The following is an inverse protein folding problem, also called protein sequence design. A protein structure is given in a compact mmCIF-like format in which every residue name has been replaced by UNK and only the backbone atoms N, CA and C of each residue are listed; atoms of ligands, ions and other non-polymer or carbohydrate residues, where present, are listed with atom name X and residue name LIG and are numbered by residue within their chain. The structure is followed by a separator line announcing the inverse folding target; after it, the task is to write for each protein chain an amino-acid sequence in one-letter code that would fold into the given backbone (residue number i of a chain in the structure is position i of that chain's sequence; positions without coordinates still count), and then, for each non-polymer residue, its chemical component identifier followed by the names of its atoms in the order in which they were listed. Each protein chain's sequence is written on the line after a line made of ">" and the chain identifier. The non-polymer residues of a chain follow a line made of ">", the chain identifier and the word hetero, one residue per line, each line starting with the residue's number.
data_IF_214541679511
#
_entry.id   IF_214541679511
#
_cell.length_a   1.000
_cell.length_b   1.000
_cell.length_c   1.000
_cell.angle_alpha   90.00
_cell.angle_beta   90.00
_cell.angle_gamma   90.00
#
_symmetry.space_group_name_H-M   'P 1'
#
loop_
_entity.id
_entity.type
_entity.pdbx_description
1 polymer ?
#
# COMPACT_ATOMS: atom_id res chain seq x y z
N UNK A 1 -18.22 -10.25 14.47
CA UNK A 1 -18.39 -10.19 12.64
C UNK A 1 -18.44 -8.62 12.31
N UNK A 2 -18.58 -7.45 13.02
CA UNK A 2 -18.21 -6.48 12.33
C UNK A 2 -17.07 -5.70 12.47
N UNK A 3 -16.68 -6.63 13.72
CA UNK A 3 -15.71 -5.53 13.99
C UNK A 3 -14.31 -5.43 13.19
N UNK A 4 -14.09 -6.69 12.05
CA UNK A 4 -13.15 -7.08 11.14
C UNK A 4 -13.28 -6.26 9.89
N UNK A 5 -14.08 -5.41 9.89
CA UNK A 5 -14.43 -4.78 8.37
C UNK A 5 -14.03 -3.54 8.64
N UNK A 6 -14.38 -3.25 10.21
CA UNK A 6 -13.76 -1.77 10.52
C UNK A 6 -12.18 -1.70 10.66
N UNK A 7 -11.45 -2.35 10.53
CA UNK A 7 -9.76 -2.38 10.13
C UNK A 7 -9.41 -1.99 8.84
N UNK A 8 -11.05 -2.90 7.89
CA UNK A 8 -10.65 -2.23 6.34
C UNK A 8 -10.56 -0.94 6.07
N UNK A 9 -11.88 -0.34 6.98
CA UNK A 9 -12.53 1.09 6.64
C UNK A 9 -12.01 1.99 7.73
N UNK A 10 -10.20 2.15 7.89
CA UNK A 10 -9.73 3.23 7.92
C UNK A 10 -9.57 4.34 6.72
N UNK A 11 -9.73 3.80 5.71
CA UNK A 11 -9.45 4.11 4.70
C UNK A 11 -9.77 5.77 4.20
N UNK A 12 -10.40 6.66 4.96
CA UNK A 12 -10.48 8.35 4.71
C UNK A 12 -9.90 8.81 5.73
N UNK A 13 -8.95 8.33 6.26
CA UNK A 13 -7.49 8.64 7.03
C UNK A 13 -6.30 9.30 6.61
N UNK A 14 -6.11 8.38 5.18
CA UNK A 14 -4.84 7.81 4.88
C UNK A 14 -4.90 9.56 3.80
N UNK A 15 -6.04 9.98 2.46
CA UNK A 15 -6.49 11.20 2.22
C UNK A 15 -6.07 12.15 2.80
N UNK A 16 -7.06 11.94 4.10
CA UNK A 16 -6.50 13.07 5.31
C UNK A 16 -5.74 13.56 5.48
N UNK A 17 -4.82 12.77 6.21
CA UNK A 17 -2.83 12.90 6.14
C UNK A 17 -2.65 13.46 5.25
N UNK A 18 -2.50 13.44 4.06
CA UNK A 18 -1.80 14.18 2.81
C UNK A 18 -2.45 15.01 2.51
N UNK A 19 -3.93 15.08 2.53
CA UNK A 19 -4.53 16.69 2.43
C UNK A 19 -3.87 18.10 1.97
N UNK A 20 -2.65 18.07 3.03
CA UNK A 20 -1.97 18.87 3.29
C UNK A 20 -1.04 19.17 1.87
N UNK A 21 -0.03 17.93 1.73
CA UNK A 21 0.60 17.88 0.47
C UNK A 21 0.06 17.75 -1.13
N UNK A 22 -1.21 17.11 -0.95
CA UNK A 22 -1.95 17.51 -2.23
C UNK A 22 -2.50 19.41 -2.35
N UNK A 23 -2.15 19.89 -1.38
CA UNK A 23 -2.48 21.16 -2.04
C UNK A 23 -1.04 21.91 -1.97
N UNK A 24 -0.40 21.91 -1.50
CA UNK A 24 0.97 22.64 -1.03
C UNK A 24 2.45 22.00 -1.43
N UNK A 25 2.20 20.89 -1.83
CA UNK A 25 3.54 20.16 -2.37
C UNK A 25 3.87 20.14 -3.81
N UNK A 26 5.05 19.82 -4.14
CA UNK A 26 5.29 19.57 -5.62
C UNK A 26 4.57 18.49 -6.11
N UNK A 27 4.34 18.30 -7.19
CA UNK A 27 3.76 17.81 -7.83
C UNK A 27 4.08 17.41 -9.09
N UNK A 28 4.62 15.95 -9.13
CA UNK A 28 5.35 14.90 -9.59
C UNK A 28 4.60 14.06 -10.44
N UNK A 29 4.63 14.27 -12.11
CA UNK A 29 3.69 13.09 -13.03
C UNK A 29 4.65 12.23 -13.24
N UNK A 30 4.33 10.77 -12.98
CA UNK A 30 5.08 9.42 -13.53
C UNK A 30 4.56 9.14 -14.48
N UNK A 31 5.26 8.48 -15.35
CA UNK A 31 4.01 7.67 -16.52
C UNK A 31 4.81 6.05 -16.24
N UNK A 32 3.99 5.21 -16.89
CA UNK A 32 4.20 3.69 -16.33
C UNK A 32 5.96 3.78 -16.84
N UNK A 33 6.34 3.99 -17.91
CA UNK A 33 7.82 3.91 -17.88
C UNK A 33 8.57 4.60 -17.25
N UNK A 34 8.61 5.44 -16.60
CA UNK A 34 9.22 6.19 -15.38
C UNK A 34 9.05 5.24 -14.08
N UNK A 35 8.12 4.40 -13.85
CA UNK A 35 7.63 3.35 -12.61
C UNK A 35 8.84 2.26 -12.51
N UNK A 36 9.12 1.78 -11.73
CA UNK A 36 9.75 0.52 -11.63
C UNK A 36 8.81 -0.68 -10.67
N UNK A 37 8.10 -1.43 -10.78
CA UNK A 37 7.24 -2.64 -10.12
C UNK A 37 8.22 -3.35 -9.20
N UNK A 38 8.10 -3.53 -8.10
CA UNK A 38 8.93 -4.04 -7.23
C UNK A 38 7.89 -5.62 -6.78
N UNK A 39 8.21 -6.85 -6.90
CA UNK A 39 7.64 -7.88 -6.50
C UNK A 39 8.05 -7.59 -5.43
N UNK A 40 6.77 -7.94 -4.09
CA UNK A 40 7.40 -8.28 -2.50
C UNK A 40 6.26 -9.85 -2.30
N UNK A 41 6.35 -10.03 -1.32
CA UNK A 41 5.65 -10.91 -0.32
C UNK A 41 5.55 -10.76 1.28
N UNK A 42 4.66 -10.39 1.36
CA UNK A 42 4.52 -10.00 2.87
C UNK A 42 4.11 -11.53 3.52
N UNK A 43 4.35 -11.81 4.81
CA UNK A 43 3.59 -12.97 5.35
C UNK A 43 3.32 -12.65 6.68
N UNK A 44 1.94 -12.93 6.91
CA UNK A 44 0.35 -11.91 7.62
C UNK A 44 0.26 -13.56 8.76
N UNK A 45 0.35 -13.46 9.87
CA UNK A 45 -0.33 -14.10 10.83
C UNK A 45 -1.80 -13.83 10.90
N UNK A 46 -2.69 -14.37 10.63
CA UNK A 46 -3.92 -14.86 10.60
C UNK A 46 -4.47 -15.14 11.74
N UNK A 47 -5.07 -14.54 13.13
CA UNK A 47 -6.11 -15.75 13.69
C UNK A 47 -6.59 -16.77 13.42
N UNK A 48 -6.72 -17.98 13.88
CA UNK A 48 -7.95 -18.82 12.81
C UNK A 48 -9.27 -18.64 13.51
N UNK A 49 -10.26 -17.79 12.83
CA UNK A 49 -11.53 -17.81 13.14
C UNK A 49 -12.44 -18.82 13.07
N UNK A 50 -13.17 -19.81 14.00
CA UNK A 50 -14.14 -20.83 14.18
C UNK A 50 -13.64 -22.24 13.77
N UNK A 51 -13.69 -22.45 15.17
CA UNK A 51 -13.97 -24.02 15.54
C UNK A 51 -14.00 -23.82 16.81
N UNK A 52 -15.09 -23.59 17.45
CA UNK A 52 -15.24 -23.31 19.08
C UNK A 52 -15.07 -24.17 19.95
N UNK A 53 -15.31 -25.98 19.68
CA UNK A 53 -14.80 -26.93 20.39
C UNK A 53 -13.53 -27.29 20.57
N UNK A 54 -12.88 -27.11 19.19
CA UNK A 54 -11.55 -27.88 19.30
C UNK A 54 -10.62 -26.98 20.10
N UNK A 55 -10.54 -25.40 20.19
CA UNK A 55 -10.05 -24.79 20.75
C UNK A 55 -9.75 -24.51 22.12
N UNK A 56 -11.02 -24.77 22.72
CA UNK A 56 -11.05 -25.02 25.01
C UNK A 56 -9.98 -26.28 24.78
N UNK A 57 -9.79 -27.10 24.31
CA UNK A 57 -9.16 -28.41 24.47
C UNK A 57 -7.77 -27.53 24.49
N UNK A 58 -7.52 -27.31 23.50
CA UNK A 58 -6.19 -26.65 22.95
C UNK A 58 -5.66 -25.40 24.00
N UNK A 59 -6.53 -24.97 24.46
CA UNK A 59 -6.08 -23.70 25.22
C UNK A 59 -5.66 -24.10 26.70
N UNK A 60 -6.38 -25.31 26.81
CA UNK A 60 -5.99 -26.33 28.28
C UNK A 60 -5.08 -26.80 28.24
N UNK A 61 -4.43 -26.72 26.66
CA UNK A 61 -3.24 -27.47 25.83
C UNK A 61 -1.87 -26.72 26.05
N UNK A 62 -1.75 -25.17 25.94
CA UNK A 62 -1.40 -23.84 26.11
C UNK A 62 -0.45 -24.30 24.50
N UNK A 63 -1.80 -24.38 23.38
CA UNK A 63 -1.39 -24.49 22.36
C UNK A 63 -1.94 -23.20 21.30
N UNK A 64 -1.68 -22.33 21.26
CA UNK A 64 -1.37 -21.44 20.29
C UNK A 64 -1.72 -21.98 18.68
N UNK A 65 -2.92 -21.42 17.79
CA UNK A 65 -3.18 -21.63 16.68
C UNK A 65 -3.18 -20.42 15.88
N UNK A 66 -1.87 -20.52 14.99
CA UNK A 66 -1.98 -19.27 14.17
C UNK A 66 -2.23 -20.27 12.88
N UNK A 67 -2.65 -19.17 11.99
CA UNK A 67 -2.50 -19.56 9.95
C UNK A 67 -1.68 -18.20 9.63
N UNK A 68 -0.21 -18.87 8.92
CA UNK A 68 0.16 -18.46 8.16
C UNK A 68 -0.23 -18.16 6.61
N UNK A 69 -0.26 -16.58 6.51
CA UNK A 69 -0.83 -16.93 4.93
C UNK A 69 0.52 -15.70 4.25
N UNK A 70 1.13 -16.28 2.88
CA UNK A 70 1.97 -15.15 2.21
C UNK A 70 0.72 -14.56 1.59
N UNK A 71 1.09 -13.26 1.41
CA UNK A 71 0.55 -12.21 0.73
C UNK A 71 1.48 -11.95 -0.72
N UNK A 72 1.06 -11.92 -1.88
CA UNK A 72 2.03 -10.81 -2.78
C UNK A 72 1.02 -9.98 -2.90
N UNK A 73 2.50 -9.22 -3.38
CA UNK A 73 2.15 -7.39 -3.24
C UNK A 73 3.42 -7.01 -4.32
N UNK A 74 3.53 -5.77 -4.59
CA UNK A 74 4.14 -5.10 -4.90
C UNK A 74 4.79 -3.70 -3.97
N UNK A 75 5.79 -3.26 -4.33
CA UNK A 75 6.39 -1.37 -4.74
C UNK A 75 6.45 -0.55 -5.71
N UNK A 76 5.99 0.37 -5.81
CA UNK A 76 6.65 1.33 -6.69
C UNK A 76 7.57 2.38 -6.43
N UNK A 77 8.53 2.10 -7.59
CA UNK A 77 9.61 2.94 -7.20
C UNK A 77 9.75 3.94 -8.02
N UNK A 78 9.78 5.31 -8.00
CA UNK A 78 10.17 6.34 -8.97
C UNK A 78 11.38 6.98 -8.83
N UNK A 79 12.15 7.17 -9.70
CA UNK A 79 13.30 8.05 -9.50
C UNK A 79 13.10 9.63 -10.36
N UNK A 80 13.64 10.39 -9.24
CA UNK A 80 13.66 11.88 -10.44
C UNK A 80 15.35 12.76 -9.77
N UNK A 81 15.73 13.36 -10.52
CA UNK A 81 16.75 14.55 -10.00
C UNK A 81 16.18 15.61 -9.64
N UNK A 82 16.56 16.00 -8.04
CA UNK A 82 16.65 16.77 -7.58
C UNK A 82 17.30 18.72 -8.10
N UNK A 83 17.37 19.20 -7.89
CA UNK A 83 17.81 20.79 -7.81
C UNK A 83 18.98 20.45 -8.07
N UNK A 84 20.15 19.84 -7.58
CA UNK A 84 21.46 19.76 -7.19
C UNK A 84 21.73 18.96 -8.51
N UNK A 85 20.79 18.10 -9.09
CA UNK A 85 21.12 17.03 -10.53
C UNK A 85 21.27 15.61 -9.50
N UNK A 86 21.07 14.99 -8.25
CA UNK A 86 21.39 14.35 -7.54
C UNK A 86 20.45 13.60 -7.81
N UNK A 87 20.49 12.02 -8.36
CA UNK A 87 19.28 11.01 -8.12
C UNK A 87 18.69 10.62 -7.11
N UNK A 88 17.15 11.16 -6.27
CA UNK A 88 16.47 10.50 -5.39
C UNK A 88 15.63 9.77 -5.91
N UNK A 89 15.07 8.53 -4.85
CA UNK A 89 14.00 7.47 -5.33
C UNK A 89 13.13 7.63 -3.97
N UNK A 90 11.74 7.24 -4.41
CA UNK A 90 10.49 7.79 -3.46
C UNK A 90 10.69 5.90 -3.74
N UNK A 91 9.61 5.65 -2.83
CA UNK A 91 8.93 3.81 -2.70
C UNK A 91 7.78 4.28 -1.82
N UNK A 92 6.85 3.72 -2.65
CA UNK A 92 5.21 3.50 -2.26
C UNK A 92 5.07 2.52 -0.98
N UNK A 93 4.17 2.76 -0.35
CA UNK A 93 3.06 2.00 0.36
C UNK A 93 3.29 0.67 -0.07
N UNK A 94 3.54 -0.18 0.96
CA UNK A 94 2.71 -1.77 -0.21
C UNK A 94 1.13 -1.67 -0.48
N UNK A 95 1.42 -2.48 -1.79
CA UNK A 95 0.38 -2.56 -2.62
C UNK A 95 -0.06 -4.03 -3.00
N UNK A 96 -0.79 -4.39 -1.99
CA UNK A 96 -1.25 -5.92 -1.87
C UNK A 96 -1.77 -6.27 -3.70
N UNK A 97 -1.37 -6.24 -4.51
CA UNK A 97 -1.49 -6.67 -6.06
C UNK A 97 -0.27 -7.15 -6.47
N UNK A 98 -0.75 -8.57 -7.29
CA UNK A 98 0.75 -9.02 -8.35
C UNK A 98 0.77 -8.14 -8.98
N UNK A 99 2.35 -8.69 -9.57
CA UNK A 99 2.99 -7.51 -10.62
C UNK A 99 2.21 -7.53 -11.96
N UNK A 100 1.44 -8.36 -12.23
CA UNK A 100 0.95 -8.32 -13.58
C UNK A 100 -0.60 -7.34 -13.85
N UNK A 101 -1.43 -7.83 -12.50
CA UNK A 101 -2.66 -7.13 -12.20
C UNK A 101 -2.23 -5.44 -12.10
N UNK A 102 -1.28 -5.15 -11.33
CA UNK A 102 -0.73 -3.83 -10.79
C UNK A 102 -0.59 -3.13 -12.10
N UNK A 103 0.38 -3.48 -13.09
CA UNK A 103 1.27 -3.59 -14.44
C UNK A 103 -0.05 -3.19 -15.11
N UNK A 104 -1.03 -3.56 -15.28
CA UNK A 104 -2.28 -3.42 -16.26
C UNK A 104 -3.21 -2.19 -15.61
N UNK A 105 -3.52 -2.21 -14.49
CA UNK A 105 -4.35 -1.20 -14.02
C UNK A 105 -3.43 0.63 -14.19
N UNK A 106 -1.83 0.24 -13.75
CA UNK A 106 -0.73 1.54 -13.95
C UNK A 106 -1.17 2.13 -15.34
N UNK A 107 -0.69 0.68 -16.62
CA UNK A 107 -0.83 1.32 -17.54
C UNK A 107 -2.33 1.94 -18.43
N UNK A 108 -3.24 1.44 -17.74
CA UNK A 108 -4.58 2.09 -17.78
C UNK A 108 -4.84 3.34 -17.43
N UNK A 109 -4.29 4.03 -16.16
CA UNK A 109 -4.11 4.94 -16.03
C UNK A 109 -3.64 5.99 -16.22
N UNK A 110 -2.36 5.48 -16.98
CA UNK A 110 -1.24 6.40 -17.94
C UNK A 110 -0.25 7.07 -17.08
N UNK A 111 -0.90 7.55 -15.98
CA UNK A 111 -0.30 8.75 -15.44
C UNK A 111 -0.66 9.24 -13.87
N UNK A 112 0.31 8.71 -13.08
CA UNK A 112 0.15 9.11 -11.67
C UNK A 112 0.73 10.03 -10.92
N UNK A 113 0.12 10.66 -10.29
CA UNK A 113 0.51 11.71 -9.29
C UNK A 113 1.35 11.64 -8.21
N UNK A 114 2.60 11.92 -8.21
CA UNK A 114 3.78 12.07 -6.69
C UNK A 114 3.75 13.22 -5.72
N UNK A 115 3.11 13.43 -5.09
CA UNK A 115 3.58 14.94 -4.36
C UNK A 115 4.42 14.90 -3.33
N UNK A 116 5.70 15.31 -3.63
CA UNK A 116 6.46 15.81 -2.16
C UNK A 116 6.80 17.21 -1.81
N UNK A 117 6.65 16.95 -0.38
CA UNK A 117 7.48 18.02 0.77
C UNK A 117 8.29 19.19 0.34
N UNK A 118 8.32 20.10 -0.53
CA UNK A 118 9.46 21.24 -1.11
C UNK A 118 10.58 21.36 -0.05
N UNK A 119 10.15 21.38 0.89
CA UNK A 119 10.86 21.65 2.47
C UNK A 119 11.76 19.99 3.19
N UNK A 120 10.65 19.26 3.10
CA UNK A 120 11.55 18.00 3.60
C UNK A 120 10.99 16.87 2.35
N UNK A 121 11.91 16.53 1.60
CA UNK A 121 11.79 15.54 0.82
C UNK A 121 11.43 13.92 0.67
N UNK A 122 11.87 14.09 2.26
CA UNK A 122 11.60 12.54 2.78
C UNK A 122 9.80 12.39 3.01
N UNK A 123 9.07 13.50 3.39
CA UNK A 123 7.68 13.83 3.28
C UNK A 123 6.97 13.34 1.73
N UNK A 124 6.68 12.32 1.45
CA UNK A 124 5.89 12.42 0.28
C UNK A 124 4.38 11.25 0.01
N UNK A 125 3.94 11.25 -0.62
CA UNK A 125 2.36 10.77 -1.07
C UNK A 125 2.57 10.58 -2.97
N UNK A 126 2.53 8.89 -3.18
CA UNK A 126 1.79 8.41 -3.93
C UNK A 126 0.13 8.41 -4.22
N UNK A 127 -0.38 9.53 -5.01
CA UNK A 127 -1.91 9.22 -5.58
C UNK A 127 -2.24 7.98 -6.06
N UNK A 128 -2.47 6.67 -5.77
CA UNK A 128 -2.64 4.99 -5.92
C UNK A 128 -4.25 5.33 -5.81
N UNK A 129 -5.19 6.17 -5.16
CA UNK A 129 -6.23 6.12 -5.18
C UNK A 129 -7.05 5.17 -5.98
N UNK A 130 -6.92 5.26 -6.98
CA UNK A 130 -7.52 4.37 -8.83
C UNK A 130 -6.91 3.08 -8.55
N UNK A 131 -6.31 2.75 -7.81
CA UNK A 131 -6.10 1.15 -7.58
C UNK A 131 -7.36 0.75 -6.36
N UNK A 132 -7.87 1.69 -5.93
CA UNK A 132 -8.69 1.07 -5.09
C UNK A 132 -10.15 0.75 -5.61
N UNK A 133 -10.69 -0.40 -4.84
CA UNK A 133 -12.30 -0.46 -5.67
C UNK A 133 -13.42 0.55 -5.16
N UNK A 134 -13.46 1.28 -6.28
CA UNK A 134 -14.67 2.44 -6.22
C UNK A 134 -16.16 1.67 -5.82
N UNK A 135 -16.12 1.26 -4.59
CA UNK A 135 -18.08 0.56 -4.33
C UNK A 135 -19.06 2.02 -4.65
N UNK A 136 -19.58 1.76 -5.94
CA UNK A 136 -20.64 2.80 -5.77
C UNK A 136 -22.02 2.79 -4.82
#
# INVERSE_FOLDING_TARGET
>A
MFDFIRKYFSHNKQDDKYAGLKKNGKQLLARFDDLQIIPSEEQITLPIEDTTRVQMLDALAGKEHSQEIRREGCYLVYAYKDSAGAVKKLVSPYIGMDHATLSFKLLAQKEISIYINPVNTEEYYFDISFLLPTFP
#
